data_IF_989255851411
#
_entry.id   IF_989255851411
#
_cell.length_a   1.000
_cell.length_b   1.000
_cell.length_c   1.000
_cell.angle_alpha   90.00
_cell.angle_beta   90.00
_cell.angle_gamma   90.00
#
_symmetry.space_group_name_H-M   'P 1'
#
loop_
_entity.id
_entity.type
_entity.pdbx_description
1 polymer ?
#
# COMPACT_ATOMS: atom_id res chain seq x y z
N UNK A 1 18.27 13.20 -44.77
CA UNK A 1 17.11 14.32 -44.94
C UNK A 1 16.58 13.59 -43.54
N UNK A 2 17.11 14.50 -42.42
CA UNK A 2 16.11 13.97 -40.85
C UNK A 2 15.53 15.00 -40.69
N UNK A 3 14.37 14.60 -40.52
CA UNK A 3 12.87 15.27 -40.46
C UNK A 3 12.64 15.35 -39.02
N UNK A 4 12.52 17.01 -38.71
CA UNK A 4 12.96 17.49 -37.55
C UNK A 4 11.21 17.08 -36.41
N UNK A 5 11.28 16.27 -36.16
CA UNK A 5 10.04 15.87 -35.00
C UNK A 5 9.88 16.62 -34.15
N UNK A 6 10.40 17.93 -34.42
CA UNK A 6 10.10 18.67 -32.92
C UNK A 6 9.19 19.78 -32.94
N UNK A 7 8.46 19.93 -34.00
CA UNK A 7 7.87 21.22 -34.00
C UNK A 7 6.44 20.44 -34.32
N UNK A 8 6.14 19.29 -34.36
CA UNK A 8 4.60 18.37 -34.84
C UNK A 8 4.22 18.06 -33.55
N UNK A 9 4.81 18.04 -32.55
CA UNK A 9 4.77 17.56 -31.19
C UNK A 9 4.16 18.94 -30.08
N UNK A 10 4.24 20.35 -30.60
CA UNK A 10 3.84 21.35 -30.10
C UNK A 10 2.27 21.57 -30.10
N UNK A 11 2.07 21.46 -31.86
CA UNK A 11 0.57 21.23 -31.92
C UNK A 11 -0.31 20.81 -32.04
N UNK A 12 0.10 19.03 -31.62
CA UNK A 12 -0.67 17.89 -31.07
C UNK A 12 -0.89 18.02 -29.73
N UNK A 13 -0.70 18.91 -28.79
CA UNK A 13 -0.87 19.54 -27.77
C UNK A 13 -1.61 20.16 -27.68
N UNK A 14 -2.19 20.87 -27.81
CA UNK A 14 -3.21 22.11 -28.03
C UNK A 14 -4.75 21.53 -28.39
N UNK A 15 -4.66 20.82 -29.26
CA UNK A 15 -5.82 19.77 -30.07
C UNK A 15 -6.70 18.81 -29.02
N UNK A 16 -6.28 18.72 -27.97
CA UNK A 16 -6.97 17.43 -27.26
C UNK A 16 -7.35 17.93 -25.69
N UNK A 17 -7.06 19.20 -25.69
CA UNK A 17 -8.22 19.37 -24.16
C UNK A 17 -9.48 19.84 -24.57
N UNK A 18 -10.48 18.86 -24.01
CA UNK A 18 -12.22 19.34 -23.90
C UNK A 18 -12.38 20.53 -23.31
N UNK A 19 -11.73 21.50 -23.63
CA UNK A 19 -11.50 22.25 -22.92
C UNK A 19 -11.77 23.82 -23.66
N UNK A 20 -13.46 23.62 -24.79
CA UNK A 20 -13.98 24.86 -25.29
C UNK A 20 -14.28 26.01 -24.55
N UNK A 21 -14.31 27.15 -24.68
CA UNK A 21 -14.97 28.12 -23.95
C UNK A 21 -16.17 27.75 -22.80
N UNK A 22 -16.94 26.46 -23.75
CA UNK A 22 -18.32 26.13 -22.69
C UNK A 22 -17.30 25.46 -21.37
N UNK A 23 -16.13 25.22 -21.13
CA UNK A 23 -15.71 24.68 -20.24
C UNK A 23 -15.03 25.65 -19.54
N UNK A 24 -14.93 26.86 -19.76
CA UNK A 24 -14.28 27.84 -18.39
C UNK A 24 -15.46 27.86 -17.46
N UNK A 25 -14.93 28.21 -16.41
CA UNK A 25 -15.76 28.33 -15.21
C UNK A 25 -15.33 29.34 -14.28
N UNK A 26 -15.62 30.84 -14.23
CA UNK A 26 -15.89 31.86 -13.83
C UNK A 26 -15.62 32.17 -12.42
N UNK A 27 -16.24 30.49 -11.44
CA UNK A 27 -16.42 30.14 -10.31
C UNK A 27 -14.83 30.14 -9.69
N UNK A 28 -14.38 29.11 -10.92
CA UNK A 28 -12.61 28.42 -10.33
C UNK A 28 -11.38 29.31 -10.20
N UNK A 29 -11.80 30.38 -11.60
CA UNK A 29 -10.95 31.63 -11.24
C UNK A 29 -11.24 32.60 -10.58
N UNK A 30 -12.38 32.76 -10.02
CA UNK A 30 -12.69 33.77 -8.78
C UNK A 30 -11.86 32.58 -7.69
N UNK A 31 -12.04 31.61 -7.44
CA UNK A 31 -11.51 30.64 -6.37
C UNK A 31 -10.36 30.56 -5.68
N UNK A 32 -9.41 30.72 -7.41
CA UNK A 32 -8.00 31.14 -7.78
C UNK A 32 -7.54 32.47 -7.01
N UNK A 33 -8.27 33.83 -7.56
CA UNK A 33 -7.38 34.65 -6.78
C UNK A 33 -7.91 35.05 -5.62
N UNK A 34 -8.82 34.63 -5.12
CA UNK A 34 -9.45 34.48 -3.59
C UNK A 34 -8.32 33.83 -2.85
N UNK A 35 -7.94 32.47 -2.91
CA UNK A 35 -6.50 31.93 -2.37
C UNK A 35 -5.49 32.42 -2.92
N UNK A 36 -4.99 33.05 -3.59
CA UNK A 36 -3.85 34.09 -4.34
C UNK A 36 -3.82 35.03 -3.20
N UNK A 37 -4.56 35.71 -2.64
CA UNK A 37 -4.85 37.02 -2.24
C UNK A 37 -4.82 36.77 -0.70
N UNK A 38 -5.78 35.49 -0.06
CA UNK A 38 -5.42 34.99 1.26
C UNK A 38 -3.85 34.49 1.78
N UNK A 39 -3.05 34.04 0.65
CA UNK A 39 -1.67 33.25 0.94
C UNK A 39 -0.92 34.77 0.64
N UNK A 40 -1.39 35.28 0.34
CA UNK A 40 -0.13 36.99 0.24
C UNK A 40 -0.43 37.91 1.21
N UNK A 41 -1.93 37.55 1.69
CA UNK A 41 -2.20 38.50 3.33
C UNK A 41 -1.62 38.07 4.66
N UNK A 42 -1.78 36.09 4.63
CA UNK A 42 -0.65 35.46 5.22
C UNK A 42 0.22 35.99 5.53
N UNK A 43 1.40 36.16 4.41
CA UNK A 43 2.57 36.23 4.19
C UNK A 43 2.82 37.67 4.73
N UNK A 44 1.79 38.47 4.14
CA UNK A 44 2.29 39.87 4.80
C UNK A 44 1.89 40.12 6.20
N UNK A 45 0.80 39.23 7.06
CA UNK A 45 0.82 39.46 8.36
C UNK A 45 1.96 38.39 9.26
N UNK A 46 2.63 37.57 8.22
CA UNK A 46 3.79 37.11 8.86
C UNK A 46 4.72 37.43 9.22
N UNK A 47 5.42 38.49 8.46
CA UNK A 47 6.27 39.73 8.14
C UNK A 47 5.92 41.15 8.89
N UNK A 48 5.00 41.26 9.35
CA UNK A 48 4.43 42.48 10.58
C UNK A 48 4.32 42.05 11.42
N UNK A 49 4.28 40.78 11.99
CA UNK A 49 4.73 39.82 13.29
C UNK A 49 6.29 40.11 13.41
N UNK A 50 7.30 39.85 12.02
CA UNK A 50 8.65 39.57 12.40
C UNK A 50 9.17 40.80 12.67
N UNK A 51 8.31 42.26 11.95
CA UNK A 51 9.42 43.07 11.90
C UNK A 51 8.43 44.24 13.58
N UNK A 52 7.57 43.05 13.83
CA UNK A 52 6.64 44.42 14.84
C UNK A 52 5.87 45.40 14.55
N UNK A 53 5.57 45.58 13.25
CA UNK A 53 5.37 46.75 12.74
C UNK A 53 4.19 46.59 11.85
N UNK A 54 3.23 47.20 11.24
CA UNK A 54 2.11 47.14 10.08
C UNK A 54 2.76 47.65 9.24
N UNK A 55 2.59 47.07 7.86
CA UNK A 55 3.08 47.93 6.52
C UNK A 55 2.88 49.57 6.33
N UNK A 56 3.70 50.53 6.35
CA UNK A 56 3.54 51.41 6.37
C UNK A 56 3.83 52.14 7.60
N UNK A 57 3.77 51.85 8.71
CA UNK A 57 4.36 52.44 9.86
C UNK A 57 5.44 52.92 9.84
N UNK A 58 6.11 53.88 10.35
CA UNK A 58 6.82 54.36 10.90
C UNK A 58 7.94 53.24 11.84
N UNK A 59 9.23 52.73 11.94
CA UNK A 59 9.88 52.21 12.81
C UNK A 59 9.92 52.90 14.16
N UNK A 60 10.11 52.42 15.73
CA UNK A 60 9.71 53.12 16.97
C UNK A 60 11.31 52.95 17.03
N UNK A 61 11.91 54.02 17.21
CA UNK A 61 13.40 54.98 17.76
C UNK A 61 13.55 54.10 18.99
N UNK A 62 13.12 53.71 19.68
CA UNK A 62 13.28 53.28 21.37
C UNK A 62 14.05 51.77 21.13
N UNK A 63 14.75 51.52 20.88
CA UNK A 63 15.76 49.84 20.98
C UNK A 63 15.08 49.08 22.23
N UNK A 64 15.01 49.93 23.28
CA UNK A 64 14.92 49.00 24.43
C UNK A 64 13.59 48.53 24.96
N UNK A 65 12.41 49.24 24.26
CA UNK A 65 10.82 49.19 24.55
C UNK A 65 10.20 47.74 23.31
N UNK A 66 11.49 47.07 22.35
CA UNK A 66 10.42 46.14 21.66
C UNK A 66 10.51 44.84 22.49
N UNK A 67 9.50 44.42 22.40
CA UNK A 67 8.83 43.28 22.81
C UNK A 67 10.39 41.99 22.40
N UNK A 68 10.61 41.15 23.38
CA UNK A 68 11.31 39.85 22.87
C UNK A 68 10.99 39.15 21.51
N UNK A 69 12.12 39.21 20.95
CA UNK A 69 11.80 38.08 19.82
C UNK A 69 11.20 39.09 17.99
N UNK A 70 11.25 40.23 18.46
CA UNK A 70 10.96 41.50 17.30
C UNK A 70 12.33 42.23 17.11
N UNK A 71 12.59 41.82 15.48
CA UNK A 71 13.60 42.16 14.27
C UNK A 71 13.93 43.79 14.37
N UNK A 72 14.91 44.64 14.18
CA UNK A 72 15.01 45.37 13.72
C UNK A 72 14.85 44.81 11.89
N UNK A 73 13.93 45.85 11.24
CA UNK A 73 14.59 45.28 9.79
C UNK A 73 13.75 46.59 9.13
N UNK A 74 13.54 46.59 7.49
CA UNK A 74 12.91 46.95 6.49
C UNK A 74 12.36 45.90 5.55
N UNK A 75 11.22 46.39 4.64
CA UNK A 75 10.82 45.53 3.73
C UNK A 75 11.79 46.45 2.42
N UNK A 76 11.70 45.47 1.66
CA UNK A 76 12.71 45.94 0.37
C UNK A 76 11.73 45.15 -0.70
N UNK A 77 10.56 45.01 -0.79
CA UNK A 77 9.71 44.76 -2.14
C UNK A 77 9.39 43.77 -2.47
N UNK A 78 9.55 42.81 -3.08
CA UNK A 78 8.51 41.46 -3.13
C UNK A 78 9.11 40.48 -4.40
N UNK A 79 9.09 39.17 -4.06
CA UNK A 79 9.73 38.30 -5.54
C UNK A 79 8.62 37.50 -5.91
N UNK A 80 7.78 37.31 -7.05
CA UNK A 80 6.98 35.96 -7.41
C UNK A 80 7.51 34.83 -7.24
N UNK A 81 6.53 34.03 -6.82
CA UNK A 81 6.92 32.56 -6.03
C UNK A 81 5.72 31.78 -7.02
N UNK A 82 5.92 30.84 -7.75
CA UNK A 82 5.05 29.63 -8.30
C UNK A 82 4.86 28.89 -7.22
N UNK A 83 3.46 28.65 -6.98
CA UNK A 83 3.17 27.12 -5.96
C UNK A 83 1.68 26.65 -6.47
N UNK A 84 1.78 25.66 -7.05
CA UNK A 84 0.77 24.33 -6.98
C UNK A 84 -0.16 24.23 -5.89
N UNK A 85 -1.28 24.09 -5.97
CA UNK A 85 -2.40 23.36 -4.99
C UNK A 85 -3.45 22.53 -5.36
N UNK A 86 -4.37 21.80 -4.96
CA UNK A 86 -5.45 21.24 -5.64
C UNK A 86 -6.27 22.24 -5.93
N UNK A 87 -6.14 23.93 -5.59
CA UNK A 87 -6.46 24.65 -6.31
C UNK A 87 -6.18 25.24 -7.76
N UNK A 88 -5.03 24.31 -8.65
CA UNK A 88 -4.12 24.48 -9.17
C UNK A 88 -2.87 25.00 -9.44
N UNK A 89 -2.58 25.94 -10.19
CA UNK A 89 -1.45 26.58 -10.09
C UNK A 89 -1.73 27.95 -10.11
N UNK A 90 -0.73 28.88 -9.03
CA UNK A 90 -0.94 30.41 -8.54
C UNK A 90 0.41 31.02 -8.49
N UNK A 91 0.39 32.20 -8.79
CA UNK A 91 1.55 32.92 -8.48
C UNK A 91 1.13 34.04 -7.38
N UNK A 92 1.74 33.58 -6.59
CA UNK A 92 2.27 35.06 -5.07
C UNK A 92 3.02 35.70 -5.13
N UNK A 93 3.00 36.83 -4.28
CA UNK A 93 3.89 38.02 -4.41
C UNK A 93 4.17 37.76 -2.89
N UNK A 94 5.18 36.86 -2.26
CA UNK A 94 6.40 37.31 -1.57
C UNK A 94 7.00 38.16 -0.85
N UNK A 95 6.69 38.44 0.27
CA UNK A 95 7.04 39.90 0.57
C UNK A 95 8.72 39.60 1.08
N UNK A 96 9.58 40.14 1.03
CA UNK A 96 11.07 40.31 1.48
C UNK A 96 11.34 41.55 2.62
N UNK A 97 11.92 40.98 3.27
CA UNK A 97 12.61 41.92 4.66
C UNK A 97 14.20 41.72 4.88
N UNK A 98 14.44 43.02 5.15
CA UNK A 98 15.89 42.48 6.16
C UNK A 98 15.61 42.58 7.27
N UNK A 99 15.90 41.30 8.19
CA UNK A 99 16.42 42.03 9.66
C UNK A 99 17.04 41.81 10.01
N UNK A 100 17.29 42.81 11.44
CA UNK A 100 18.96 43.10 11.96
C UNK A 100 18.83 41.89 13.54
N UNK A 101 19.77 41.72 13.23
CA UNK A 101 20.26 40.31 14.34
C UNK A 101 21.04 40.66 15.39
N UNK A 102 20.83 41.08 16.89
CA UNK A 102 21.05 41.78 17.94
C UNK A 102 22.73 42.03 17.94
N UNK A 103 23.44 41.48 16.94
CA UNK A 103 25.19 41.63 16.93
C UNK A 103 25.44 42.27 15.82
N UNK A 104 24.26 43.60 15.48
CA UNK A 104 23.96 43.98 14.29
C UNK A 104 24.49 43.55 12.79
N UNK A 105 23.82 42.34 12.49
CA UNK A 105 24.23 41.53 11.22
C UNK A 105 22.79 41.76 10.73
N UNK A 106 22.83 41.90 9.32
CA UNK A 106 21.52 41.68 9.17
C UNK A 106 21.45 40.45 7.68
N UNK A 107 20.07 39.75 8.53
CA UNK A 107 19.24 38.48 7.19
C UNK A 107 18.45 38.86 6.64
N UNK A 108 18.24 38.00 5.39
CA UNK A 108 17.17 37.94 4.85
C UNK A 108 16.01 37.20 5.68
N UNK A 109 14.73 37.91 5.52
CA UNK A 109 13.42 36.87 6.39
C UNK A 109 13.27 36.14 5.77
N UNK A 110 12.94 35.07 6.12
CA UNK A 110 12.53 33.56 5.55
C UNK A 110 10.82 33.08 6.21
N UNK A 111 9.69 33.31 5.01
CA UNK A 111 8.37 32.81 6.05
C UNK A 111 8.16 31.64 6.08
N UNK A 112 7.38 31.21 6.99
CA UNK A 112 7.27 29.72 7.52
C UNK A 112 6.03 29.40 6.48
N UNK A 113 4.97 29.58 6.26
CA UNK A 113 3.54 29.64 5.47
C UNK A 113 3.97 29.49 4.12
N UNK A 114 5.40 29.40 3.48
CA UNK A 114 6.10 28.48 2.43
C UNK A 114 6.98 28.25 2.60
N UNK A 115 7.61 27.45 2.87
CA UNK A 115 8.82 26.91 3.06
C UNK A 115 9.98 27.08 1.84
N UNK A 116 11.01 27.19 2.48
CA UNK A 116 11.69 27.30 0.92
C UNK A 116 11.92 26.10 -0.08
N UNK A 117 11.87 26.57 -0.92
CA UNK A 117 12.21 25.42 -2.50
C UNK A 117 10.62 24.79 -2.55
N UNK A 118 9.54 24.97 -1.51
CA UNK A 118 8.37 24.41 -1.95
C UNK A 118 7.50 24.98 -2.54
N UNK A 119 7.13 24.06 -4.00
CA UNK A 119 6.56 24.60 -5.09
C UNK A 119 5.38 23.87 -5.22
N UNK A 120 4.91 23.22 -4.50
CA UNK A 120 3.53 22.42 -4.32
C UNK A 120 3.18 21.65 -2.70
N UNK A 121 1.89 21.99 -2.81
CA UNK A 121 1.00 22.05 -1.22
C UNK A 121 1.14 20.37 -1.00
N UNK A 122 1.42 20.00 -0.11
CA UNK A 122 1.01 18.39 0.64
C UNK A 122 0.31 17.38 -0.15
N UNK A 123 -1.24 18.11 -0.40
CA UNK A 123 -2.25 17.78 -1.02
C UNK A 123 -2.35 17.80 -2.61
N UNK A 124 -1.26 18.35 -2.80
CA UNK A 124 -1.08 18.19 -4.76
C UNK A 124 -0.38 17.37 -4.69
N UNK A 125 0.81 17.05 -3.68
CA UNK A 125 1.64 15.77 -4.07
C UNK A 125 1.07 14.32 -3.56
N UNK A 126 -0.32 14.74 -3.03
CA UNK A 126 -0.89 13.63 -2.32
C UNK A 126 -1.98 13.00 -3.70
N UNK A 127 -2.50 13.86 -4.49
CA UNK A 127 -3.41 13.97 -5.22
C UNK A 127 -2.25 12.92 -6.81
N UNK A 128 -1.32 13.74 -6.97
CA UNK A 128 -0.24 13.17 -7.78
C UNK A 128 0.31 11.33 -7.53
N UNK A 129 0.41 11.47 -6.65
CA UNK A 129 0.72 10.13 -5.87
C UNK A 129 -0.73 8.95 -6.19
N UNK A 130 -1.92 9.43 -5.37
CA UNK A 130 -3.20 9.03 -5.56
C UNK A 130 -3.16 8.73 -7.08
N UNK A 131 -3.34 9.42 -7.83
CA UNK A 131 -3.60 9.43 -9.47
C UNK A 131 -2.27 8.19 -10.04
N UNK A 132 -1.39 8.19 -9.49
CA UNK A 132 -0.31 6.88 -9.59
C UNK A 132 -0.66 5.93 -9.56
N UNK A 133 -1.37 5.55 -8.38
CA UNK A 133 -1.26 4.55 -7.19
C UNK A 133 -2.48 3.54 -7.62
N UNK A 134 -3.60 4.89 -8.58
CA UNK A 134 -5.05 3.96 -9.74
C UNK A 134 -4.61 3.34 -10.09
N UNK A 135 -3.30 3.25 -10.89
CA UNK A 135 -2.73 2.16 -11.87
C UNK A 135 -2.36 3.13 -12.92
N UNK A 136 -2.50 4.41 -13.32
CA UNK A 136 -1.81 5.15 -14.45
C UNK A 136 0.17 5.25 -14.33
N UNK A 137 0.18 5.01 -15.09
CA UNK A 137 1.67 5.14 -15.59
C UNK A 137 1.71 6.60 -15.52
N UNK A 138 2.98 6.83 -15.56
CA UNK A 138 3.48 8.42 -15.03
C UNK A 138 3.07 9.56 -16.64
N UNK A 139 3.26 8.82 -17.48
CA UNK A 139 2.61 9.65 -18.75
C UNK A 139 0.97 9.92 -19.22
N UNK A 140 0.08 8.86 -18.28
CA UNK A 140 -1.18 9.12 -18.01
C UNK A 140 -1.47 10.05 -16.87
N UNK A 141 -0.69 9.49 -15.89
CA UNK A 141 -1.17 10.55 -14.77
C UNK A 141 -1.03 11.96 -14.97
N UNK A 142 0.33 12.62 -16.06
CA UNK A 142 0.38 13.95 -16.72
C UNK A 142 -0.94 14.59 -17.42
N UNK A 143 -1.53 13.49 -18.68
CA UNK A 143 -2.98 13.44 -19.00
C UNK A 143 -3.91 13.87 -18.02
N UNK A 144 -3.88 13.06 -17.32
CA UNK A 144 -4.84 12.93 -16.43
C UNK A 144 -5.21 13.93 -15.12
N UNK A 145 -3.95 14.88 -14.98
CA UNK A 145 -3.82 16.16 -14.25
C UNK A 145 -3.74 17.32 -15.05
N UNK A 146 -3.49 17.36 -16.18
CA UNK A 146 -3.29 18.26 -17.40
C UNK A 146 -4.25 19.36 -17.05
N UNK A 147 -5.28 19.47 -17.05
CA UNK A 147 -6.72 20.44 -16.58
C UNK A 147 -6.39 20.70 -15.44
N UNK A 148 -6.14 20.45 -14.10
CA UNK A 148 -6.30 20.98 -12.86
C UNK A 148 -4.92 21.77 -13.07
N UNK A 149 -3.55 21.19 -13.32
CA UNK A 149 -2.56 21.58 -13.49
C UNK A 149 -1.65 22.21 -14.59
N UNK A 150 -2.74 22.67 -15.03
CA UNK A 150 -1.77 23.47 -16.44
C UNK A 150 -1.05 22.99 -17.33
N UNK A 151 -0.89 21.52 -17.27
CA UNK A 151 0.59 21.49 -17.54
C UNK A 151 1.83 20.85 -16.78
N UNK A 152 1.67 21.56 -15.92
CA UNK A 152 3.01 21.96 -14.50
C UNK A 152 3.51 20.24 -13.89
N UNK A 153 2.43 19.09 -14.48
CA UNK A 153 2.67 18.14 -13.99
C UNK A 153 3.60 17.04 -15.01
N UNK A 154 4.72 17.40 -14.71
CA UNK A 154 5.74 16.47 -15.98
C UNK A 154 6.20 15.13 -15.31
N UNK A 155 6.64 14.07 -15.71
CA UNK A 155 7.39 12.86 -15.55
C UNK A 155 8.53 13.30 -14.35
N UNK A 156 9.29 13.97 -13.71
CA UNK A 156 10.07 14.23 -13.11
C UNK A 156 9.41 14.52 -11.74
N UNK A 157 8.26 15.43 -11.89
CA UNK A 157 7.44 15.56 -10.72
C UNK A 157 6.82 14.44 -10.24
N UNK A 158 6.45 13.69 -11.15
CA UNK A 158 5.32 12.06 -10.75
C UNK A 158 6.93 11.68 -9.88
N UNK A 159 7.93 11.66 -10.75
CA UNK A 159 9.06 11.00 -10.07
C UNK A 159 9.71 11.44 -8.96
N UNK A 160 9.60 12.74 -8.41
CA UNK A 160 10.05 13.26 -6.71
C UNK A 160 9.09 13.00 -6.02
N UNK A 161 7.38 13.33 -6.05
CA UNK A 161 6.80 12.51 -5.16
C UNK A 161 6.64 11.11 -5.42
N UNK A 162 7.04 10.28 -6.09
CA UNK A 162 7.56 9.28 -5.65
C UNK A 162 8.43 8.89 -4.87
N UNK A 163 9.45 9.55 -4.71
CA UNK A 163 11.14 9.29 -4.16
C UNK A 163 10.41 9.72 -2.51
N UNK A 164 9.23 10.55 -2.20
CA UNK A 164 8.84 11.16 -1.31
C UNK A 164 8.53 9.88 -0.32
N UNK A 165 7.46 8.96 -1.05
CA UNK A 165 6.56 7.84 -0.50
C UNK A 165 7.33 6.59 -0.47
N UNK A 166 8.61 6.81 -0.88
CA UNK A 166 9.65 5.89 -0.62
C UNK A 166 10.25 6.04 0.90
N UNK A 167 10.50 7.13 1.06
CA UNK A 167 10.53 7.47 2.66
C UNK A 167 9.66 6.76 3.97
N UNK A 168 8.37 7.13 3.64
CA UNK A 168 7.29 6.46 4.09
C UNK A 168 7.37 4.97 3.77
N UNK A 169 7.35 4.39 3.19
CA UNK A 169 8.05 2.77 2.69
C UNK A 169 8.71 2.85 3.68
N UNK A 170 10.22 3.11 3.86
CA UNK A 170 11.24 2.45 4.62
C UNK A 170 11.13 2.53 5.91
N UNK A 171 10.45 3.68 6.58
CA UNK A 171 9.85 3.90 7.53
C UNK A 171 8.99 2.82 8.49
N UNK A 172 7.93 2.39 7.29
CA UNK A 172 6.85 1.73 7.18
C UNK A 172 7.54 -0.04 7.60
N UNK A 173 8.45 -0.10 6.73
CA UNK A 173 9.02 -1.60 6.11
C UNK A 173 9.97 -2.11 7.41
N UNK A 174 10.72 -1.04 7.99
CA UNK A 174 11.46 -0.88 9.33
C UNK A 174 11.43 -0.70 10.60
N UNK A 175 9.35 -0.58 10.63
CA UNK A 175 8.78 -0.54 12.12
C UNK A 175 8.49 -1.86 13.09
N UNK A 176 8.62 -1.31 14.20
CA UNK A 176 8.73 -2.20 15.24
C UNK A 176 7.29 -2.76 15.46
N UNK A 177 6.85 -4.08 15.32
CA UNK A 177 5.72 -4.88 15.16
C UNK A 177 5.52 -5.02 17.24
N UNK A 178 6.05 -5.03 17.73
CA UNK A 178 6.09 -5.67 19.16
C UNK A 178 4.72 -5.02 19.93
N UNK A 179 4.07 -4.14 19.10
CA UNK A 179 2.84 -3.39 19.93
C UNK A 179 1.81 -4.04 19.35
N UNK A 180 2.32 -4.87 18.22
CA UNK A 180 0.56 -5.31 16.88
C UNK A 180 0.49 -6.93 17.76
N UNK A 181 -0.90 -6.62 17.85
CA UNK A 181 -1.37 -7.74 18.95
C UNK A 181 -1.95 -8.77 17.70
N UNK A 182 -1.10 -9.69 16.90
CA UNK A 182 -1.33 -10.30 15.91
C UNK A 182 -1.85 -11.61 16.24
N UNK A 183 -2.40 -12.11 16.21
CA UNK A 183 -3.19 -13.44 16.24
C UNK A 183 -3.10 -14.47 15.47
N UNK A 184 -3.01 -13.98 14.17
CA UNK A 184 -3.21 -14.75 13.08
C UNK A 184 -2.40 -14.18 12.14
N UNK A 185 -1.46 -15.44 11.51
CA UNK A 185 -0.65 -15.07 10.31
C UNK A 185 -0.97 -15.42 8.43
N UNK A 186 -1.03 -14.96 7.92
CA UNK A 186 -1.67 -15.23 6.43
C UNK A 186 -0.19 -14.83 5.96
N UNK A 187 0.00 -15.96 5.29
CA UNK A 187 1.08 -16.04 4.31
C UNK A 187 1.11 -16.55 2.61
N UNK A 188 1.26 -15.64 1.95
CA UNK A 188 1.31 -16.43 0.15
C UNK A 188 2.66 -15.55 -1.08
N UNK A 189 2.51 -16.08 -1.77
CA UNK A 189 3.79 -15.74 -2.91
C UNK A 189 2.58 -15.11 -3.92
N UNK A 190 2.85 -13.98 -4.25
CA UNK A 190 2.14 -13.27 -6.00
C UNK A 190 3.30 -12.59 -7.13
N UNK A 191 2.52 -13.38 -8.26
CA UNK A 191 3.48 -13.92 -9.43
C UNK A 191 3.51 -12.24 -10.11
N UNK A 192 4.63 -11.42 -10.36
CA UNK A 192 4.74 -10.02 -10.66
C UNK A 192 5.59 -9.77 -12.02
N UNK A 193 5.65 -8.99 -12.86
CA UNK A 193 6.48 -8.63 -14.06
C UNK A 193 7.41 -7.66 -14.00
N UNK A 194 8.45 -7.44 -13.41
CA UNK A 194 9.41 -6.22 -12.99
C UNK A 194 10.53 -6.33 -14.14
N UNK A 195 10.72 -5.48 -14.21
CA UNK A 195 12.39 -5.07 -15.03
C UNK A 195 13.34 -5.05 -14.33
N UNK A 196 14.24 -6.00 -14.81
CA UNK A 196 15.56 -6.63 -14.24
C UNK A 196 16.57 -6.71 -15.41
N UNK A 197 17.52 -5.96 -15.57
CA UNK A 197 18.47 -6.18 -16.27
C UNK A 197 18.24 -5.46 -17.71
N UNK A 198 17.31 -4.43 -18.02
CA UNK A 198 16.07 -4.27 -19.16
C UNK A 198 15.59 -5.25 -19.84
N UNK A 199 15.46 -6.53 -19.06
CA UNK A 199 14.26 -7.52 -19.23
C UNK A 199 13.05 -7.67 -18.23
N UNK A 200 12.01 -8.07 -19.24
CA UNK A 200 10.68 -8.13 -18.16
C UNK A 200 11.02 -9.49 -17.81
N UNK A 201 10.84 -9.62 -16.30
CA UNK A 201 11.01 -10.81 -15.90
C UNK A 201 10.10 -11.14 -14.61
N UNK A 202 9.38 -11.89 -14.43
CA UNK A 202 8.42 -12.39 -13.19
C UNK A 202 9.14 -12.43 -12.05
N UNK A 203 9.09 -12.16 -10.94
CA UNK A 203 9.47 -12.47 -9.74
C UNK A 203 7.97 -12.80 -8.67
N UNK A 204 8.22 -13.79 -7.56
CA UNK A 204 7.22 -13.96 -6.62
C UNK A 204 7.82 -12.97 -5.47
N UNK A 205 6.86 -11.48 -5.09
CA UNK A 205 7.23 -11.19 -3.84
C UNK A 205 6.55 -11.77 -2.63
N UNK A 206 7.13 -12.40 -1.92
CA UNK A 206 6.37 -12.91 -0.71
C UNK A 206 5.78 -11.84 -0.05
N UNK A 207 4.29 -11.94 0.86
CA UNK A 207 3.60 -11.16 1.18
C UNK A 207 3.26 -12.07 2.76
N UNK A 208 3.49 -11.38 3.88
CA UNK A 208 2.62 -11.88 5.18
C UNK A 208 1.50 -10.70 5.57
N UNK A 209 0.52 -11.21 5.53
CA UNK A 209 -0.81 -10.60 6.48
C UNK A 209 -0.54 -11.13 7.55
N UNK A 210 -0.69 -10.26 8.50
CA UNK A 210 -1.49 -10.36 10.16
C UNK A 210 -3.25 -9.81 10.50
N UNK A 211 -3.60 -10.81 11.20
CA UNK A 211 -4.75 -10.31 11.88
C UNK A 211 -4.54 -10.09 13.05
N UNK A 212 -5.27 -8.88 13.69
CA UNK A 212 -5.12 -7.96 14.91
C UNK A 212 -6.11 -8.92 16.02
N UNK A 213 -6.03 -8.85 16.88
CA UNK A 213 -6.91 -9.21 18.17
C UNK A 213 -8.70 -8.97 17.74
N UNK A 214 -8.72 -7.52 17.44
CA UNK A 214 -10.37 -6.91 17.02
C UNK A 214 -10.47 -7.50 15.78
N UNK A 215 -9.53 -8.72 14.74
CA UNK A 215 -10.28 -8.84 13.42
C UNK A 215 -10.05 -8.10 12.58
N UNK A 216 -9.13 -7.28 12.41
CA UNK A 216 -8.49 -6.28 11.50
C UNK A 216 -7.45 -6.79 11.01
N UNK A 217 -6.93 -6.97 9.63
CA UNK A 217 -6.11 -7.18 8.96
C UNK A 217 -5.09 -6.00 8.87
N UNK A 218 -3.84 -6.72 8.84
CA UNK A 218 -2.73 -5.41 8.55
C UNK A 218 -1.37 -6.32 7.98
N UNK A 219 -1.17 -5.06 6.25
CA UNK A 219 0.03 -5.72 6.14
C UNK A 219 1.32 -5.75 7.03
N UNK A 220 2.27 -7.03 7.05
CA UNK A 220 2.88 -6.82 7.98
C UNK A 220 4.58 -6.74 6.91
N UNK A 221 4.52 -7.22 6.06
CA UNK A 221 5.70 -7.73 5.36
C UNK A 221 5.49 -7.84 3.60
N UNK A 222 6.09 -6.96 2.83
CA UNK A 222 6.31 -7.69 1.54
C UNK A 222 7.61 -7.60 0.78
N UNK A 223 7.97 -8.82 0.68
CA UNK A 223 9.51 -8.98 0.53
C UNK A 223 10.05 -9.56 -1.07
N UNK A 224 10.74 -9.11 -1.88
CA UNK A 224 11.44 -9.66 -3.39
C UNK A 224 12.16 -10.43 -2.61
N UNK A 225 12.46 -11.92 -2.75
CA UNK A 225 13.52 -13.13 -2.15
C UNK A 225 14.08 -13.79 -3.15
N UNK A 226 13.05 -13.50 -4.25
CA UNK A 226 13.88 -13.98 -5.62
C UNK A 226 12.83 -16.01 -5.79
N UNK A 227 12.11 -15.95 -5.17
CA UNK A 227 11.27 -16.95 -5.25
C UNK A 227 10.50 -17.91 -3.34
N UNK A 228 9.94 -18.33 -3.71
CA UNK A 228 9.25 -19.20 -2.43
C UNK A 228 10.20 -20.19 -2.29
N UNK A 229 11.50 -19.81 -1.54
CA UNK A 229 12.07 -21.11 -1.01
C UNK A 229 11.95 -21.17 0.40
N UNK A 230 12.31 -22.25 0.64
CA UNK A 230 12.35 -22.33 2.32
C UNK A 230 12.89 -21.34 2.92
N UNK A 231 14.04 -21.00 2.37
CA UNK A 231 15.41 -20.06 2.59
C UNK A 231 14.47 -18.85 2.67
N UNK A 232 14.02 -18.34 1.65
CA UNK A 232 13.18 -16.94 0.85
C UNK A 232 12.26 -16.38 2.18
N UNK A 233 11.26 -17.64 3.11
CA UNK A 233 10.28 -17.46 3.29
C UNK A 233 10.81 -17.47 4.98
N UNK A 234 11.80 -18.38 5.23
CA UNK A 234 12.69 -18.08 6.90
C UNK A 234 13.21 -17.16 6.88
N UNK A 235 13.95 -16.46 6.02
CA UNK A 235 14.41 -14.28 5.97
C UNK A 235 13.40 -13.80 6.05
N UNK A 236 12.08 -13.76 5.37
CA UNK A 236 11.08 -12.93 5.77
C UNK A 236 9.82 -13.06 7.22
N UNK A 237 10.55 -14.21 8.10
CA UNK A 237 9.92 -14.34 9.35
C UNK A 237 10.96 -14.16 10.29
N UNK A 238 12.31 -14.48 9.83
CA UNK A 238 13.58 -13.64 10.77
C UNK A 238 13.41 -12.49 10.77
N UNK A 239 12.60 -11.93 9.97
CA UNK A 239 12.39 -9.97 9.65
C UNK A 239 11.45 -9.69 10.22
N UNK A 240 10.57 -10.46 10.81
CA UNK A 240 9.25 -10.25 11.32
C UNK A 240 9.28 -10.35 12.88
N UNK A 241 10.01 -11.03 13.22
CA UNK A 241 10.33 -11.80 14.93
C UNK A 241 11.79 -10.43 15.33
N UNK A 242 12.14 -10.58 14.34
CA UNK A 242 13.76 -9.27 14.38
C UNK A 242 12.72 -7.52 14.78
N UNK A 243 11.63 -7.58 14.39
CA UNK A 243 11.11 -6.67 14.67
C UNK A 243 10.09 -6.27 15.89
N UNK A 244 10.30 -7.13 15.93
CA UNK A 244 9.52 -7.94 17.71
C UNK A 244 7.90 -8.31 17.39
N UNK A 245 7.82 -9.07 16.32
CA UNK A 245 6.51 -9.60 15.93
C UNK A 245 6.46 -11.26 17.04
N UNK A 246 5.13 -10.71 17.69
CA UNK A 246 5.19 -12.14 18.74
C UNK A 246 4.55 -13.75 18.08
N UNK A 247 5.05 -14.62 18.52
CA UNK A 247 4.48 -15.67 17.98
C UNK A 247 2.76 -15.33 17.92
N UNK A 248 2.59 -15.69 17.02
CA UNK A 248 0.90 -16.11 16.01
C UNK A 248 0.70 -17.64 16.99
N UNK A 249 -1.13 -17.24 17.07
CA UNK A 249 -2.05 -18.24 17.52
C UNK A 249 -1.92 -19.88 16.59
N UNK A 250 -2.11 -18.91 14.83
CA UNK A 250 -2.13 -19.78 13.77
C UNK A 250 -1.46 -19.20 13.14
N UNK A 251 -1.07 -19.67 11.70
CA UNK A 251 -0.69 -19.92 10.46
C UNK A 251 -1.52 -20.50 9.27
N UNK A 252 -1.65 -19.81 8.36
CA UNK A 252 -2.65 -20.17 6.98
C UNK A 252 -1.75 -19.68 5.63
N UNK A 253 -1.41 -20.79 5.57
CA UNK A 253 -0.62 -21.15 4.18
C UNK A 253 -1.34 -21.84 3.35
N UNK A 254 -0.80 -21.44 1.89
CA UNK A 254 -1.33 -22.36 0.67
C UNK A 254 -0.62 -23.92 0.71
N UNK A 255 0.15 -24.08 1.21
CA UNK A 255 0.44 -25.53 1.75
C UNK A 255 2.01 -26.11 0.90
N UNK A 256 2.66 -25.16 0.46
CA UNK A 256 3.68 -25.17 -0.22
C UNK A 256 4.93 -25.67 0.82
N UNK A 257 5.80 -26.27 0.56
CA UNK A 257 6.37 -27.36 1.25
C UNK A 257 8.08 -26.57 2.45
N UNK A 258 8.00 -25.64 0.97
CA UNK A 258 9.09 -24.81 1.66
C UNK A 258 8.97 -23.66 2.82
N UNK A 259 7.05 -22.86 2.87
CA UNK A 259 6.84 -22.17 3.95
C UNK A 259 6.44 -23.25 4.63
N UNK A 260 6.23 -24.45 4.88
CA UNK A 260 5.89 -24.90 6.18
C UNK A 260 7.48 -25.44 6.80
N UNK A 261 8.19 -25.81 6.44
CA UNK A 261 9.67 -26.20 6.90
C UNK A 261 10.39 -24.45 7.73
N UNK A 262 9.94 -23.96 6.53
CA UNK A 262 10.38 -22.21 7.12
C UNK A 262 9.65 -22.24 8.70
N UNK A 263 8.33 -22.08 9.21
CA UNK A 263 7.55 -21.99 10.08
C UNK A 263 7.66 -23.22 10.90
N UNK A 264 7.92 -24.71 10.92
CA UNK A 264 8.43 -25.44 12.19
C UNK A 264 9.81 -25.01 12.05
N UNK A 265 10.67 -24.62 11.73
CA UNK A 265 11.41 -24.13 11.96
C UNK A 265 11.53 -22.95 12.94
N UNK A 266 10.93 -22.57 13.01
CA UNK A 266 10.86 -20.79 13.93
C UNK A 266 10.16 -21.04 14.99
N UNK A 267 8.57 -21.58 14.76
CA UNK A 267 7.26 -22.05 15.77
C UNK A 267 6.71 -22.97 15.37
N UNK A 268 7.82 -24.39 16.24
CA UNK A 268 7.08 -25.79 15.70
C UNK A 268 5.87 -26.02 16.48
N UNK A 269 5.28 -25.00 17.54
CA UNK A 269 4.21 -25.53 18.13
C UNK A 269 2.81 -25.03 17.79
N UNK A 270 2.98 -23.81 16.56
CA UNK A 270 1.74 -23.17 16.00
C UNK A 270 1.24 -23.89 15.54
N UNK A 271 -0.51 -23.73 15.26
CA UNK A 271 -0.96 -24.75 14.40
C UNK A 271 -0.86 -23.94 13.19
N UNK A 272 -0.99 -24.62 12.36
CA UNK A 272 -0.62 -24.24 10.90
C UNK A 272 -1.81 -24.77 9.89
N UNK A 273 -2.89 -24.09 9.04
CA UNK A 273 -3.75 -24.32 8.24
C UNK A 273 -3.20 -23.82 6.70
N UNK A 274 -3.53 -25.34 6.49
CA UNK A 274 -3.33 -25.27 4.67
C UNK A 274 -4.73 -24.96 4.39
N UNK A 275 -4.31 -23.99 3.29
CA UNK A 275 -5.44 -23.51 2.54
C UNK A 275 -6.67 -24.68 1.99
N UNK A 276 -7.89 -24.77 2.13
CA UNK A 276 -9.30 -25.68 1.47
C UNK A 276 -8.76 -25.12 0.26
N UNK A 277 -8.64 -23.90 -0.39
CA UNK A 277 -8.84 -24.05 -2.27
C UNK A 277 -7.92 -24.31 -2.67
N UNK A 278 -6.57 -23.70 -2.24
CA UNK A 278 -5.44 -24.36 -3.16
C UNK A 278 -5.25 -25.67 -2.79
N UNK A 279 -5.68 -26.51 -1.89
CA UNK A 279 -5.64 -28.34 -1.67
C UNK A 279 -6.88 -28.38 -3.00
N UNK A 280 -8.00 -27.98 -2.96
CA UNK A 280 -9.01 -28.29 -3.82
C UNK A 280 -8.36 -28.02 -5.59
N UNK A 281 -7.50 -27.20 -6.04
CA UNK A 281 -7.24 -26.56 -7.27
C UNK A 281 -6.08 -27.91 -7.54
N UNK A 282 -5.48 -28.05 -6.43
CA UNK A 282 -4.33 -29.40 -6.51
C UNK A 282 -5.14 -30.88 -6.82
N UNK A 283 -5.49 -31.08 -6.31
CA UNK A 283 -6.53 -32.53 -6.41
C UNK A 283 -7.56 -32.72 -7.79
N UNK A 284 -7.85 -31.31 -8.11
CA UNK A 284 -8.33 -31.11 -9.23
C UNK A 284 -7.39 -31.36 -10.38
N UNK A 285 -6.18 -31.23 -10.64
CA UNK A 285 -4.96 -31.41 -11.21
C UNK A 285 -4.26 -32.73 -10.82
N UNK A 286 -4.48 -33.73 -9.99
CA UNK A 286 -4.69 -35.00 -10.25
C UNK A 286 -5.41 -35.89 -11.07
N UNK A 287 -6.94 -35.38 -11.26
CA UNK A 287 -8.03 -36.11 -11.71
C UNK A 287 -8.27 -35.48 -13.24
N UNK A 288 -8.39 -36.69 -13.71
CA UNK A 288 -8.84 -36.13 -15.42
C UNK A 288 -10.37 -35.56 -15.13
N UNK A 289 -10.55 -34.87 -16.16
CA UNK A 289 -11.46 -32.96 -16.36
C UNK A 289 -12.79 -34.03 -16.09
N UNK A 290 -12.58 -35.00 -17.20
CA UNK A 290 -14.21 -36.11 -16.65
C UNK A 290 -14.94 -36.08 -15.31
N UNK A 291 -13.53 -35.90 -14.32
CA UNK A 291 -13.83 -36.45 -12.44
C UNK A 291 -14.40 -35.07 -11.87
N UNK A 292 -13.93 -34.10 -12.59
CA UNK A 292 -13.89 -32.88 -11.83
C UNK A 292 -14.89 -32.10 -11.21
N UNK A 293 -16.45 -32.44 -11.59
CA UNK A 293 -17.35 -32.08 -11.14
C UNK A 293 -17.73 -32.83 -10.04
N UNK A 294 -17.44 -34.32 -10.07
CA UNK A 294 -17.85 -34.92 -8.87
C UNK A 294 -16.77 -35.15 -7.70
N UNK A 295 -15.57 -34.76 -8.27
CA UNK A 295 -14.33 -34.64 -7.27
C UNK A 295 -14.87 -33.06 -6.24
N UNK A 296 -15.10 -32.33 -7.13
CA UNK A 296 -15.42 -31.17 -6.45
C UNK A 296 -16.57 -31.07 -5.61
N UNK A 297 -17.77 -31.53 -5.85
CA UNK A 297 -19.08 -32.01 -5.06
C UNK A 297 -18.80 -32.92 -3.60
N UNK A 298 -17.82 -33.83 -3.57
CA UNK A 298 -17.19 -34.64 -2.69
C UNK A 298 -16.59 -33.71 -1.63
N UNK A 299 -16.05 -33.14 -2.18
CA UNK A 299 -14.97 -32.24 -1.53
C UNK A 299 -15.30 -30.84 -1.11
N UNK A 300 -16.32 -30.45 -1.56
CA UNK A 300 -16.81 -29.42 -1.12
C UNK A 300 -18.02 -29.83 0.43
N UNK A 301 -18.63 -31.11 0.27
CA UNK A 301 -19.51 -31.40 1.13
C UNK A 301 -18.78 -31.78 2.17
N UNK A 302 -17.62 -32.49 2.20
CA UNK A 302 -16.34 -33.04 3.40
C UNK A 302 -16.27 -31.35 3.72
N UNK A 303 -15.63 -30.61 3.17
CA UNK A 303 -14.98 -29.54 4.21
C UNK A 303 -15.89 -28.22 4.19
N UNK A 304 -17.16 -28.69 3.96
CA UNK A 304 -18.03 -27.86 4.55
C UNK A 304 -19.05 -28.43 5.39
N UNK A 305 -19.06 -29.69 6.14
CA UNK A 305 -20.09 -30.04 7.22
C UNK A 305 -19.92 -29.43 8.21
N UNK A 306 -21.09 -29.55 8.75
CA UNK A 306 -21.50 -28.52 9.85
C UNK A 306 -20.76 -29.05 11.20
N UNK A 307 -20.49 -30.08 11.35
CA UNK A 307 -19.46 -30.89 12.77
C UNK A 307 -18.32 -31.10 12.06
N UNK A 308 -17.21 -31.27 12.95
CA UNK A 308 -16.39 -31.90 13.13
C UNK A 308 -15.81 -33.67 12.77
N UNK A 309 -17.00 -34.07 13.36
CA UNK A 309 -17.55 -35.85 13.52
C UNK A 309 -17.78 -36.08 11.90
N UNK A 310 -18.71 -34.71 11.60
CA UNK A 310 -19.23 -35.27 10.21
C UNK A 310 -17.96 -35.52 8.93
N UNK A 311 -16.89 -33.84 9.02
CA UNK A 311 -15.50 -33.53 8.47
C UNK A 311 -14.91 -35.22 8.29
N UNK A 312 -14.71 -35.96 9.40
CA UNK A 312 -14.39 -36.94 9.92
C UNK A 312 -14.74 -38.35 9.14
N UNK A 313 -16.01 -38.15 9.41
CA UNK A 313 -16.92 -39.13 8.47
C UNK A 313 -16.65 -39.17 7.31
N UNK A 314 -16.81 -38.04 6.54
CA UNK A 314 -16.96 -37.68 4.82
C UNK A 314 -15.31 -37.77 4.46
N UNK A 315 -14.50 -37.55 5.10
CA UNK A 315 -13.56 -37.78 4.75
C UNK A 315 -12.62 -39.06 4.51
N UNK A 316 -13.36 -40.06 5.68
CA UNK A 316 -13.23 -41.55 5.52
C UNK A 316 -13.65 -42.26 4.46
N UNK A 317 -15.03 -41.28 3.77
CA UNK A 317 -16.17 -41.94 2.48
C UNK A 317 -15.23 -41.37 1.31
N UNK A 318 -14.52 -39.96 1.38
CA UNK A 318 -13.65 -39.52 0.01
C UNK A 318 -12.37 -40.21 0.10
N UNK A 319 -12.16 -40.68 0.47
CA UNK A 319 -10.40 -41.69 0.78
C UNK A 319 -11.10 -43.04 0.08
N UNK A 320 -12.15 -43.62 0.70
CA UNK A 320 -11.88 -45.15 0.23
C UNK A 320 -12.54 -44.98 -1.55
N UNK A 321 -13.59 -44.21 -1.33
CA UNK A 321 -13.87 -43.83 -3.16
C UNK A 321 -12.93 -42.67 -4.11
N UNK A 322 -12.00 -42.57 -3.40
CA UNK A 322 -10.77 -41.78 -4.66
C UNK A 322 -10.01 -42.70 -4.29
N UNK A 323 -9.69 -43.81 -3.81
CA UNK A 323 -8.80 -44.85 -4.00
C UNK A 323 -8.79 -45.69 -4.71
N UNK A 324 -10.22 -45.87 -5.19
CA UNK A 324 -10.40 -46.61 -6.17
C UNK A 324 -10.55 -45.89 -7.94
N UNK A 325 -11.25 -44.76 -7.79
CA UNK A 325 -11.44 -43.75 -9.03
C UNK A 325 -10.12 -42.96 -9.25
N UNK A 326 -9.39 -42.69 -8.18
CA UNK A 326 -7.82 -41.85 -9.01
C UNK A 326 -7.20 -41.73 -7.66
N UNK A 327 -5.94 -42.95 -7.68
CA UNK A 327 -5.23 -43.02 -6.58
C UNK A 327 -4.62 -41.97 -5.93
N UNK A 328 -4.19 -41.37 -7.05
CA UNK A 328 -3.38 -39.92 -6.45
C UNK A 328 -4.11 -38.79 -5.78
N UNK A 329 -5.00 -38.82 -6.25
CA UNK A 329 -6.53 -37.74 -5.63
C UNK A 329 -6.24 -38.20 -4.30
N UNK A 330 -6.65 -39.75 -4.25
CA UNK A 330 -6.46 -40.12 -2.06
C UNK A 330 -5.68 -39.63 -1.78
N UNK A 331 -4.31 -40.22 -2.23
CA UNK A 331 -2.65 -39.61 -1.85
C UNK A 331 -2.32 -38.74 -1.59
N UNK A 332 -3.02 -37.53 -2.59
CA UNK A 332 -2.97 -36.22 -1.72
C UNK A 332 -3.39 -35.33 -1.02
N UNK A 333 -4.88 -36.00 -0.58
CA UNK A 333 -5.26 -35.26 0.29
C UNK A 333 -4.90 -36.07 1.69
N UNK A 334 -4.09 -37.06 1.50
CA UNK A 334 -3.87 -38.14 2.66
C UNK A 334 -2.50 -37.08 3.14
N UNK A 335 -1.94 -37.10 2.41
CA UNK A 335 -0.44 -36.17 2.53
C UNK A 335 -0.73 -34.63 3.22
N UNK A 336 -1.99 -33.95 3.16
CA UNK A 336 -2.43 -32.98 3.57
C UNK A 336 -2.59 -32.73 4.77
N UNK A 337 -3.02 -34.06 5.24
CA UNK A 337 -3.03 -34.41 6.63
C UNK A 337 -3.83 -33.50 7.78
N UNK A 338 -3.86 -33.46 9.24
CA UNK A 338 -4.19 -32.60 9.97
C UNK A 338 -4.28 -31.21 9.76
N UNK A 339 -3.27 -30.88 8.90
CA UNK A 339 -3.17 -29.04 8.76
C UNK A 339 -4.29 -28.85 7.99
N UNK A 340 -4.73 -29.45 6.87
CA UNK A 340 -6.13 -29.28 6.38
C UNK A 340 -7.46 -28.96 6.95
N UNK A 341 -7.48 -29.61 8.59
CA UNK A 341 -8.51 -29.67 8.93
C UNK A 341 -8.13 -28.57 10.18
N UNK A 342 -7.50 -28.10 10.88
CA UNK A 342 -7.04 -27.32 11.63
C UNK A 342 -7.91 -26.58 12.19
N UNK A 343 -8.65 -25.69 10.82
CA UNK A 343 -9.69 -25.10 11.09
C UNK A 343 -10.42 -25.21 12.10
N UNK A 344 -11.34 -27.14 12.63
CA UNK A 344 -12.10 -27.30 13.44
C UNK A 344 -12.14 -27.08 14.74
N UNK A 345 -10.69 -27.07 14.96
CA UNK A 345 -10.03 -26.85 16.47
C UNK A 345 -10.77 -25.34 16.81
N UNK A 346 -10.68 -24.45 15.88
CA UNK A 346 -11.51 -23.23 16.39
C UNK A 346 -13.14 -23.18 16.83
N UNK A 347 -13.68 -22.05 17.33
CA UNK A 347 -15.06 -21.86 17.44
C UNK A 347 -15.53 -21.54 15.67
N UNK A 348 -16.99 -22.20 15.80
CA UNK A 348 -17.57 -22.43 14.41
C UNK A 348 -17.79 -21.07 13.28
N UNK A 349 -17.61 -19.88 14.25
CA UNK A 349 -17.86 -18.81 13.84
C UNK A 349 -16.74 -18.11 13.20
N UNK A 350 -15.81 -19.23 12.84
CA UNK A 350 -14.32 -18.60 12.49
C UNK A 350 -13.47 -19.46 11.59
N UNK A 351 -14.65 -20.44 11.45
CA UNK A 351 -14.16 -21.66 10.10
C UNK A 351 -13.91 -21.05 8.46
N UNK A 352 -14.54 -20.32 8.52
CA UNK A 352 -14.54 -19.57 6.70
C UNK A 352 -13.65 -18.79 6.82
N UNK A 353 -13.29 -17.81 7.84
CA UNK A 353 -11.84 -16.82 7.92
C UNK A 353 -10.81 -17.97 7.93
N UNK A 354 -10.54 -18.94 8.58
CA UNK A 354 -9.01 -20.02 8.55
C UNK A 354 -9.08 -20.60 7.28
N UNK A 355 -10.06 -21.64 7.18
CA UNK A 355 -10.07 -22.37 6.14
C UNK A 355 -9.33 -21.73 4.64
N UNK A 356 -9.35 -20.62 4.49
CA UNK A 356 -8.66 -20.06 3.46
C UNK A 356 -7.76 -18.98 3.54
N UNK A 357 -6.81 -18.86 2.40
CA UNK A 357 -5.84 -17.84 1.87
C UNK A 357 -6.88 -16.65 1.14
N UNK A 358 -8.04 -16.92 1.05
CA UNK A 358 -8.50 -15.83 0.25
C UNK A 358 -8.29 -14.13 0.32
N UNK A 359 -8.12 -14.17 1.61
CA UNK A 359 -8.16 -12.61 2.41
C UNK A 359 -6.55 -12.28 1.44
N UNK A 360 -5.28 -12.95 1.64
CA UNK A 360 -4.20 -12.70 1.20
C UNK A 360 -4.26 -12.64 -0.38
N UNK A 361 -5.06 -13.49 -1.12
CA UNK A 361 -5.29 -14.03 -2.69
C UNK A 361 -6.32 -12.86 -3.08
N UNK A 362 -7.43 -12.18 -2.43
CA UNK A 362 -7.92 -11.43 -2.96
C UNK A 362 -7.14 -9.91 -3.08
N UNK A 363 -6.32 -10.04 -1.70
CA UNK A 363 -5.29 -8.62 -2.56
C UNK A 363 -4.45 -8.88 -3.46
N UNK A 364 -4.30 -9.85 -3.87
CA UNK A 364 -3.16 -10.24 -4.61
C UNK A 364 -3.90 -9.78 -6.05
N UNK A 365 -5.07 -9.91 -6.22
CA UNK A 365 -6.16 -9.72 -7.20
C UNK A 365 -6.50 -8.31 -7.31
N UNK A 366 -6.13 -7.48 -6.54
CA UNK A 366 -6.85 -5.80 -6.26
C UNK A 366 -5.43 -5.41 -6.63
N UNK A 367 -4.12 -5.78 -6.33
CA UNK A 367 -3.28 -5.09 -6.96
C UNK A 367 -2.68 -5.59 -8.14
N UNK A 368 -2.86 -6.62 -8.90
CA UNK A 368 -2.43 -7.19 -9.98
C UNK A 368 -3.68 -6.40 -10.94
N UNK A 369 -4.83 -6.35 -10.79
CA UNK A 369 -6.00 -5.36 -11.29
C UNK A 369 -5.18 -4.06 -11.11
N UNK A 370 -4.72 -3.39 -11.17
CA UNK A 370 -4.24 -2.38 -10.31
C UNK A 370 -3.06 -1.93 -11.59
N UNK A 371 -2.26 -2.66 -10.99
CA UNK A 371 -0.82 -2.66 -11.68
C UNK A 371 -1.12 -2.84 -13.33
N UNK A 372 -2.49 -3.95 -13.80
CA UNK A 372 -2.70 -4.30 -15.23
C UNK A 372 -2.35 -3.17 -16.39
N UNK A 373 -2.39 -2.11 -16.15
CA UNK A 373 -2.01 -0.66 -17.01
C UNK A 373 -0.50 -0.31 -17.05
N UNK A 374 0.46 -1.16 -16.07
CA UNK A 374 1.75 -0.39 -15.89
C UNK A 374 2.45 -2.45 -16.61
N UNK A 375 2.05 -3.15 -17.40
CA UNK A 375 2.32 -4.72 -17.59
C UNK A 375 3.69 -4.93 -17.02
N UNK A 376 4.64 -4.13 -17.23
CA UNK A 376 5.96 -4.45 -16.79
C UNK A 376 6.38 -3.53 -15.49
N UNK A 377 6.65 -3.70 -14.38
CA UNK A 377 6.98 -2.56 -12.93
C UNK A 377 8.88 -2.20 -13.45
N UNK A 378 8.54 -0.96 -12.86
CA UNK A 378 10.37 -0.64 -13.48
C UNK A 378 11.35 -1.47 -12.17
N UNK A 379 10.74 -2.00 -11.25
CA UNK A 379 11.80 -2.97 -10.18
C UNK A 379 11.36 -3.56 -9.28
N UNK A 380 11.75 -4.53 -8.40
CA UNK A 380 11.34 -5.60 -7.62
C UNK A 380 10.70 -4.49 -6.82
N UNK A 381 11.58 -3.45 -5.78
CA UNK A 381 11.51 -2.58 -5.07
C UNK A 381 10.11 -1.75 -5.24
N UNK A 382 9.74 -1.61 -6.45
CA UNK A 382 8.82 -0.67 -6.60
C UNK A 382 7.92 -1.83 -6.97
N UNK A 383 7.73 -2.75 -7.00
CA UNK A 383 6.41 -3.47 -7.00
C UNK A 383 6.34 -3.67 -5.25
N UNK A 384 6.92 -4.00 -4.39
CA UNK A 384 6.51 -4.10 -2.75
C UNK A 384 6.12 -2.68 -2.09
N UNK A 385 6.96 -1.88 -2.69
CA UNK A 385 6.92 -0.34 -2.65
C UNK A 385 5.27 0.28 -2.99
N UNK A 386 4.78 -0.37 -4.31
CA UNK A 386 3.93 -0.09 -4.49
C UNK A 386 2.29 -1.02 -4.34
N UNK A 387 2.17 -2.32 -3.87
CA UNK A 387 1.80 -3.15 -2.95
C UNK A 387 1.30 -2.34 -1.54
N UNK A 388 2.52 -1.96 -1.02
CA UNK A 388 1.81 -1.03 0.49
C UNK A 388 1.17 -0.14 0.18
N UNK A 389 1.61 1.13 -1.12
CA UNK A 389 1.19 2.07 -0.88
C UNK A 389 -0.36 2.41 -1.50
N UNK A 390 -0.77 1.48 -2.45
CA UNK A 390 -2.19 1.16 -2.20
C UNK A 390 -3.25 0.61 -0.84
N UNK A 391 -2.89 -0.12 -0.15
CA UNK A 391 -3.23 -0.01 1.29
C UNK A 391 -3.04 1.06 2.26
N UNK A 392 -1.82 1.68 2.37
CA UNK A 392 -1.35 2.94 3.04
C UNK A 392 -2.31 4.19 2.16
N UNK A 393 -2.83 3.92 1.24
CA UNK A 393 -3.42 5.31 1.09
C UNK A 393 -4.92 4.97 0.70
N UNK A 394 -5.02 3.76 1.18
CA UNK A 394 -6.74 3.53 1.15
C UNK A 394 -7.47 3.08 -0.04
N UNK A 395 -6.29 3.28 -0.79
CA UNK A 395 -6.92 2.77 -2.25
C UNK A 395 -7.61 1.10 -2.36
N UNK A 396 -6.60 0.23 -1.21
CA UNK A 396 -7.01 -0.77 -1.06
C UNK A 396 -7.44 -1.07 0.21
N UNK A 397 -8.50 -1.52 0.38
CA UNK A 397 -9.42 -1.52 2.03
C UNK A 397 -9.92 -3.24 2.28
N UNK A 398 -9.25 -3.24 3.55
CA UNK A 398 -9.63 -4.79 4.09
C UNK A 398 -10.76 -4.33 5.00
N UNK A 399 -11.67 -5.38 5.06
CA UNK A 399 -12.63 -5.75 6.05
C UNK A 399 -12.15 -6.58 7.27
N UNK A 400 -12.67 -6.17 8.00
CA UNK A 400 -12.48 -7.42 9.09
C UNK A 400 -12.44 -8.93 9.14
N UNK A 401 -12.18 -9.58 9.47
CA UNK A 401 -12.07 -11.52 9.59
C UNK A 401 -13.09 -11.82 9.82
N UNK A 402 -14.04 -12.45 9.06
CA UNK A 402 -15.58 -13.53 9.60
C UNK A 402 -15.03 -14.09 11.21
N UNK A 403 -15.89 -14.05 12.01
CA UNK A 403 -15.89 -14.70 13.44
C UNK A 403 -14.59 -13.83 14.33
N UNK A 404 -14.59 -12.55 14.04
CA UNK A 404 -13.85 -12.03 14.76
C UNK A 404 -14.08 -11.63 16.17
N UNK A 405 -15.69 -11.34 16.51
CA UNK A 405 -15.82 -11.62 17.99
C UNK A 405 -15.72 -12.43 19.09
N UNK A 406 -15.06 -13.87 17.91
CA UNK A 406 -14.65 -15.20 19.17
C UNK A 406 -13.12 -15.03 18.78
N UNK A 407 -12.21 -13.88 18.56
CA UNK A 407 -11.14 -14.42 18.35
C UNK A 407 -10.29 -14.55 19.23
N UNK A 408 -10.94 -14.06 20.99
CA UNK A 408 -10.22 -14.22 22.35
C UNK A 408 -10.16 -15.70 22.83
N UNK A 409 -10.87 -16.57 21.90
CA UNK A 409 -11.36 -17.36 22.28
C UNK A 409 -10.41 -19.01 22.11
N UNK A 410 -9.40 -19.31 22.78
CA UNK A 410 -8.50 -20.36 22.25
C UNK A 410 -8.68 -21.76 21.84
N UNK A 411 -8.24 -22.09 21.10
CA UNK A 411 -8.10 -23.42 19.76
C UNK A 411 -8.58 -24.35 20.64
N UNK A 412 -9.53 -25.63 20.85
CA UNK A 412 -9.51 -26.89 21.26
C UNK A 412 -7.74 -27.81 20.98
N UNK A 413 -7.65 -28.45 21.57
CA UNK A 413 -6.29 -29.49 21.65
C UNK A 413 -6.90 -30.19 20.40
N UNK A 414 -8.41 -30.97 20.59
CA UNK A 414 -8.85 -32.02 19.90
C UNK A 414 -8.33 -32.12 18.76
N UNK A 415 -7.25 -32.59 18.16
CA UNK A 415 -6.62 -32.11 16.66
C UNK A 415 -8.12 -33.38 15.68
N UNK A 416 -8.36 -33.43 14.87
CA UNK A 416 -9.32 -34.75 14.21
C UNK A 416 -9.12 -36.02 13.90
N UNK A 417 -9.63 -36.62 14.12
CA UNK A 417 -9.05 -37.95 14.07
C UNK A 417 -8.89 -38.42 12.26
N UNK A 418 -7.64 -38.73 11.94
CA UNK A 418 -7.22 -38.96 10.42
C UNK A 418 -7.48 -40.53 10.50
N UNK A 419 -7.32 -41.63 11.49
CA UNK A 419 -7.74 -43.18 11.55
C UNK A 419 -8.55 -43.19 10.15
N UNK A 420 -8.11 -44.07 8.96
CA UNK A 420 -9.06 -44.50 8.59
C UNK A 420 -9.68 -45.86 8.80
#
# INVERSE_FOLDING_TARGET
>A
MKTDTTKATAEAAEGTLFLGDDWFDPLESGVRTRIRGFIEELLEAELDVALGRDRYQRPRRDRRRRPAGVGAGHRHGHRERGLMGTFGPVTVRVPRARLEAPDGKTAEWKNATIPAYQRRTKRADALIAGAYFAGTNTRRVRRALAALFGGAVGKDTVSRVWRKVKGDWDAWNGRSLADEPIVRLILDGTVVRVRLDKKATSISPLVALGVRQDGQKILLAVKNMGGESEAAWRTLLDDLVKRGLKTPELAIVDGAPGLEKALAALWSDIPVQRCTVHKHRNLLAHAPDRLHDELSADYKDMIYAGTKQEIETKRKAFIRKWRLKCKAVADSLEEAGDKLFTFTRFPKSQWKSIRTSNAIERLHEEFKRRIKTQTVLPSAETAAMLFWALLASGQITMRKVDGWQSLAEKPSDQIIDLAA
#
